data_IF_974714734241
#
_entry.id   IF_974714734241
#
_cell.length_a   1.000
_cell.length_b   1.000
_cell.length_c   1.000
_cell.angle_alpha   90.00
_cell.angle_beta   90.00
_cell.angle_gamma   90.00
#
_symmetry.space_group_name_H-M   'P 1'
#
loop_
_entity.id
_entity.type
_entity.pdbx_description
1 polymer ?
#
# COMPACT_ATOMS: atom_id res chain seq x y z
N UNK A 1 -19.55 23.63 2.62
CA UNK A 1 -18.44 23.07 2.12
C UNK A 1 -17.57 21.76 2.78
N UNK A 2 -18.15 20.30 3.17
CA UNK A 2 -17.50 19.89 4.28
C UNK A 2 -17.50 18.61 4.62
N UNK A 3 -18.28 17.81 3.62
CA UNK A 3 -18.18 16.47 3.82
C UNK A 3 -17.81 15.56 2.25
N UNK A 4 -18.30 15.94 1.29
CA UNK A 4 -17.51 15.65 0.34
C UNK A 4 -15.90 15.63 0.13
N UNK A 5 -15.30 17.00 0.74
CA UNK A 5 -13.95 17.15 1.12
C UNK A 5 -13.10 15.71 1.51
N UNK A 6 -13.53 15.59 2.60
CA UNK A 6 -13.38 14.07 3.53
C UNK A 6 -12.99 12.70 2.85
N UNK A 7 -14.29 12.55 2.23
CA UNK A 7 -14.68 11.54 1.10
C UNK A 7 -13.27 11.25 -0.05
N UNK A 8 -13.19 12.57 -0.63
CA UNK A 8 -11.88 13.09 -1.82
C UNK A 8 -10.94 12.78 -1.17
N UNK A 9 -10.39 13.39 -0.24
CA UNK A 9 -8.94 13.24 0.22
C UNK A 9 -8.89 11.99 0.35
N UNK A 10 -9.85 11.07 1.53
CA UNK A 10 -9.25 9.98 1.49
C UNK A 10 -8.94 9.14 -0.31
N UNK A 11 -10.35 9.25 -0.62
CA UNK A 11 -9.68 8.25 -2.20
C UNK A 11 -8.68 9.25 -2.64
N UNK A 12 -8.36 10.07 -3.38
CA UNK A 12 -7.00 10.34 -3.40
C UNK A 12 -5.99 10.24 -2.85
N UNK A 13 -6.04 9.80 -1.46
CA UNK A 13 -5.39 8.85 -0.88
C UNK A 13 -4.56 8.13 -0.87
N UNK A 14 -5.73 6.74 -1.74
CA UNK A 14 -5.87 5.45 -2.05
C UNK A 14 -5.64 5.61 -3.17
N UNK A 15 -6.26 6.60 -4.11
CA UNK A 15 -5.46 6.48 -5.66
C UNK A 15 -3.59 7.11 -5.78
N UNK A 16 -3.17 7.93 -4.84
CA UNK A 16 -1.71 7.96 -4.82
C UNK A 16 -0.95 6.48 -4.05
N UNK A 17 -1.60 6.01 -3.31
CA UNK A 17 -1.10 4.38 -2.81
C UNK A 17 -0.79 3.54 -3.85
N UNK A 18 -2.13 3.33 -4.23
CA UNK A 18 -2.08 2.61 -5.85
C UNK A 18 -1.24 2.80 -7.12
N UNK A 19 -0.98 3.82 -7.40
CA UNK A 19 -0.04 4.74 -8.32
C UNK A 19 1.52 4.42 -7.67
N UNK A 20 1.46 4.67 -6.33
CA UNK A 20 2.84 4.52 -6.08
C UNK A 20 3.25 3.19 -5.82
N UNK A 21 2.39 1.66 -5.54
CA UNK A 21 2.19 0.59 -5.49
C UNK A 21 3.13 0.04 -6.65
N UNK A 22 1.79 0.55 -7.81
CA UNK A 22 2.12 0.30 -9.73
C UNK A 22 3.91 1.20 -9.95
N UNK A 23 4.18 1.89 -9.91
CA UNK A 23 5.32 2.51 -9.89
C UNK A 23 6.50 1.68 -9.42
N UNK A 24 6.79 1.20 -8.17
CA UNK A 24 7.22 0.42 -7.73
C UNK A 24 7.30 -1.05 -8.40
N UNK A 25 6.01 -1.73 -8.76
CA UNK A 25 5.93 -2.81 -8.99
C UNK A 25 6.74 -2.49 -10.92
N UNK A 26 6.26 -1.72 -11.45
CA UNK A 26 6.86 -0.92 -12.81
C UNK A 26 8.50 -1.18 -12.59
N UNK A 27 9.00 -0.39 -11.65
CA UNK A 27 10.49 -0.27 -11.46
C UNK A 27 11.18 -1.65 -11.03
N UNK A 28 10.40 -2.74 -10.19
CA UNK A 28 10.96 -4.23 -10.00
C UNK A 28 10.65 -5.07 -11.22
N UNK A 29 9.99 -4.82 -11.79
CA UNK A 29 9.57 -4.97 -13.24
C UNK A 29 10.64 -4.96 -14.22
N UNK A 30 11.79 -3.25 -14.32
CA UNK A 30 11.47 -2.67 -14.98
C UNK A 30 12.91 -3.25 -15.56
N UNK A 31 12.98 -4.31 -16.34
CA UNK A 31 14.00 -3.97 -17.71
C UNK A 31 13.32 -3.71 -19.02
N UNK A 32 12.23 -3.83 -19.13
CA UNK A 32 11.30 -3.34 -20.21
C UNK A 32 11.39 -2.84 -21.36
N UNK A 33 11.63 -1.31 -20.68
CA UNK A 33 11.21 0.44 -21.32
C UNK A 33 12.55 0.98 -21.39
N UNK A 34 13.76 0.88 -21.10
CA UNK A 34 14.70 1.59 -21.35
C UNK A 34 16.14 1.25 -22.31
N UNK A 35 15.53 1.27 -23.54
CA UNK A 35 16.47 1.57 -24.51
C UNK A 35 16.00 2.64 -25.84
N UNK A 36 16.48 3.45 -25.62
CA UNK A 36 16.33 4.36 -27.21
C UNK A 36 18.16 3.45 -27.83
N UNK A 37 17.81 3.15 -29.48
CA UNK A 37 19.06 2.97 -30.09
C UNK A 37 20.00 2.24 -30.03
N UNK A 38 20.05 0.99 -30.38
CA UNK A 38 20.78 -0.13 -30.93
C UNK A 38 20.69 -0.38 -32.55
N UNK A 39 21.55 -0.39 -33.35
CA UNK A 39 20.88 -0.65 -34.93
C UNK A 39 21.51 -1.63 -35.44
N UNK A 40 20.82 -2.91 -35.02
CA UNK A 40 20.95 -4.19 -35.45
C UNK A 40 19.43 -4.69 -35.24
N UNK A 41 18.90 -5.69 -36.91
CA UNK A 41 18.10 -6.01 -37.27
C UNK A 41 18.21 -7.16 -36.93
N UNK A 42 17.94 -7.71 -35.49
CA UNK A 42 17.32 -9.42 -35.70
C UNK A 42 16.26 -9.70 -34.66
N UNK A 43 14.95 -9.93 -35.63
CA UNK A 43 13.90 -10.63 -35.21
C UNK A 43 13.68 -10.51 -34.08
N UNK A 44 12.18 -9.51 -33.73
CA UNK A 44 11.29 -9.14 -32.48
C UNK A 44 10.89 -10.71 -32.48
N UNK A 45 11.45 -11.35 -31.42
CA UNK A 45 10.72 -12.43 -30.96
C UNK A 45 10.21 -11.90 -29.54
N UNK A 46 8.88 -12.38 -29.50
CA UNK A 46 8.26 -11.59 -28.27
C UNK A 46 8.22 -12.21 -26.95
N UNK A 47 8.96 -12.60 -26.39
CA UNK A 47 9.35 -13.52 -25.23
C UNK A 47 10.03 -12.61 -24.59
N UNK A 48 9.34 -11.66 -23.54
CA UNK A 48 9.87 -11.63 -22.15
C UNK A 48 11.87 -11.80 -21.41
N UNK A 49 12.43 -10.81 -22.19
CA UNK A 49 14.23 -11.19 -22.02
C UNK A 49 14.58 -10.23 -21.28
N UNK A 50 13.85 -9.27 -20.43
CA UNK A 50 14.51 -7.80 -19.69
C UNK A 50 13.83 -7.68 -18.20
N UNK A 51 13.79 -8.77 -17.17
CA UNK A 51 13.64 -8.25 -16.13
C UNK A 51 14.63 -8.69 -15.53
N UNK A 52 14.87 -7.32 -14.02
CA UNK A 52 15.59 -7.67 -13.49
C UNK A 52 16.10 -8.66 -12.69
N UNK A 53 14.97 -9.92 -12.66
CA UNK A 53 15.33 -11.02 -12.54
C UNK A 53 16.03 -12.05 -13.32
N UNK A 54 16.15 -11.43 -14.82
CA UNK A 54 16.67 -12.25 -15.72
C UNK A 54 18.08 -11.90 -15.97
N UNK A 55 18.30 -10.30 -15.84
CA UNK A 55 19.40 -9.98 -15.78
C UNK A 55 19.98 -10.62 -15.03
N UNK A 56 19.69 -10.35 -13.61
CA UNK A 56 20.63 -11.13 -12.55
C UNK A 56 20.65 -12.57 -12.83
N UNK A 57 19.78 -13.28 -13.77
CA UNK A 57 20.12 -14.31 -13.82
C UNK A 57 21.58 -14.52 -14.84
N UNK A 58 21.45 -14.00 -16.01
CA UNK A 58 22.76 -14.00 -16.75
C UNK A 58 24.05 -13.46 -16.36
N UNK A 59 23.83 -12.30 -15.47
CA UNK A 59 25.03 -12.11 -15.09
C UNK A 59 25.61 -12.44 -14.01
N UNK A 60 24.96 -12.89 -12.78
CA UNK A 60 25.63 -13.83 -11.98
C UNK A 60 25.45 -15.13 -11.93
N UNK A 61 24.51 -15.85 -12.71
CA UNK A 61 24.11 -17.31 -12.74
C UNK A 61 23.26 -17.56 -11.43
N UNK A 62 22.84 -16.85 -11.03
CA UNK A 62 21.72 -17.20 -9.71
C UNK A 62 20.15 -16.52 -9.81
N UNK A 63 19.48 -16.96 -8.99
CA UNK A 63 18.38 -16.60 -8.84
C UNK A 63 18.33 -15.74 -8.77
N UNK A 64 16.53 -14.80 -9.00
CA UNK A 64 16.25 -13.19 -8.33
C UNK A 64 16.64 -13.17 -6.96
N UNK A 65 17.06 -11.82 -6.28
CA UNK A 65 17.41 -11.39 -5.30
C UNK A 65 15.89 -11.43 -4.45
N UNK A 66 15.97 -12.25 -3.02
CA UNK A 66 14.59 -12.13 -2.25
C UNK A 66 14.23 -11.24 -2.08
N UNK A 67 15.05 -9.97 -1.61
CA UNK A 67 14.87 -8.72 -1.45
C UNK A 67 13.39 -7.67 -2.98
N UNK A 68 13.84 -8.46 -4.03
CA UNK A 68 13.21 -7.76 -5.13
C UNK A 68 11.67 -8.66 -5.10
N UNK A 69 11.73 -9.54 -5.21
CA UNK A 69 10.76 -11.00 -4.87
C UNK A 69 9.72 -9.96 -3.79
N UNK A 70 10.39 -9.72 -2.60
CA UNK A 70 9.92 -9.13 -1.62
C UNK A 70 8.69 -8.27 -1.98
N UNK A 71 9.25 -6.84 -2.69
CA UNK A 71 8.72 -5.87 -3.10
C UNK A 71 7.64 -6.03 -3.90
N UNK A 72 7.98 -7.00 -5.03
CA UNK A 72 6.52 -7.41 -5.79
C UNK A 72 5.69 -8.25 -5.00
N UNK A 73 5.74 -9.13 -3.99
CA UNK A 73 4.85 -9.62 -3.21
C UNK A 73 3.89 -8.71 -2.77
N UNK A 74 4.86 -7.39 -1.67
CA UNK A 74 4.37 -6.15 -1.10
C UNK A 74 3.51 -5.42 -2.06
N UNK A 75 4.01 -5.35 -3.59
CA UNK A 75 3.13 -4.40 -4.38
C UNK A 75 1.52 -5.24 -4.71
N UNK A 76 1.92 -6.31 -5.23
CA UNK A 76 0.49 -7.38 -5.28
C UNK A 76 -0.57 -7.17 -3.99
N UNK A 77 -0.19 -8.02 -2.70
CA UNK A 77 -0.32 -7.46 -1.45
C UNK A 77 -1.67 -6.06 -1.10
N UNK A 78 -0.64 -4.85 -1.71
CA UNK A 78 -1.34 -3.69 -1.65
C UNK A 78 -2.42 -3.38 -2.56
N UNK A 79 -2.45 -3.69 -3.97
CA UNK A 79 -3.54 -3.98 -4.77
C UNK A 79 -4.43 -4.77 -4.00
N UNK A 80 -4.39 -6.05 -3.31
CA UNK A 80 -5.74 -6.49 -2.70
C UNK A 80 -5.76 -5.66 -1.25
N UNK A 81 -5.17 -5.08 -0.74
CA UNK A 81 -5.62 -4.08 0.56
C UNK A 81 -6.38 -2.82 0.32
N UNK A 82 -6.20 -2.34 -1.08
CA UNK A 82 -6.72 -1.26 -1.45
C UNK A 82 -7.85 -1.76 -1.97
N UNK A 83 -8.06 -2.55 -2.82
CA UNK A 83 -9.37 -3.30 -2.92
C UNK A 83 -10.24 -3.97 -1.75
N UNK A 84 -9.93 -4.08 -0.85
CA UNK A 84 -10.66 -4.31 0.27
C UNK A 84 -11.25 -3.09 1.10
N UNK A 85 -10.17 -2.33 0.99
CA UNK A 85 -10.31 -1.03 1.67
C UNK A 85 -11.34 0.16 1.10
N UNK A 86 -11.67 0.11 -0.41
CA UNK A 86 -12.21 0.41 -1.14
C UNK A 86 -13.89 -0.37 -1.13
N UNK A 87 -14.30 -1.41 -1.45
CA UNK A 87 -15.03 -2.05 -1.09
C UNK A 87 -15.85 -1.91 -0.11
N UNK A 88 -15.21 -2.06 1.15
CA UNK A 88 -15.61 -2.28 2.30
C UNK A 88 -16.90 -1.18 2.32
N UNK A 89 -15.64 0.21 2.81
CA UNK A 89 -16.57 1.12 2.73
C UNK A 89 -18.10 1.90 2.25
N UNK A 90 -17.84 1.13 0.48
CA UNK A 90 -18.82 1.40 -0.88
C UNK A 90 -19.91 0.55 -0.36
N UNK A 91 -19.85 -1.22 0.12
CA UNK A 91 -20.74 -1.70 0.03
C UNK A 91 -21.79 -2.32 1.67
N UNK A 92 -20.84 -1.89 2.42
CA UNK A 92 -21.10 -2.15 4.23
C UNK A 92 -21.24 -0.76 4.93
N UNK A 93 -21.55 0.03 4.94
CA UNK A 93 -21.22 1.48 5.48
C UNK A 93 -22.89 1.53 6.47
N UNK A 94 -23.53 0.01 6.33
CA UNK A 94 -25.10 0.47 7.21
C UNK A 94 -25.06 -0.58 8.54
N UNK A 95 -23.34 -1.58 8.06
CA UNK A 95 -23.86 -3.02 8.84
C UNK A 95 -22.63 -2.49 10.01
N UNK A 96 -23.26 -2.98 11.45
CA UNK A 96 -22.56 -2.78 12.62
C UNK A 96 -21.01 -3.98 13.02
N UNK A 97 -20.51 -4.44 11.65
CA UNK A 97 -19.56 -5.51 11.34
C UNK A 97 -18.71 -4.32 10.39
N UNK A 98 -18.71 -2.90 10.68
CA UNK A 98 -17.42 -2.60 10.58
C UNK A 98 -16.22 -2.81 11.67
N UNK A 99 -15.61 -3.67 11.09
CA UNK A 99 -14.14 -4.04 11.94
C UNK A 99 -13.28 -3.21 11.73
N UNK A 100 -13.78 -2.07 12.15
CA UNK A 100 -12.32 -1.13 12.23
C UNK A 100 -10.96 -1.57 12.81
N UNK A 101 -10.89 -2.58 13.65
CA UNK A 101 -9.71 -3.25 13.36
C UNK A 101 -9.03 -4.06 12.34
N UNK A 102 -10.26 -4.65 11.30
CA UNK A 102 -9.58 -5.16 10.26
C UNK A 102 -9.28 -4.32 9.13
N UNK A 103 -9.90 -2.75 9.14
CA UNK A 103 -9.22 -2.02 8.06
C UNK A 103 -7.95 -1.88 8.71
N UNK A 104 -7.78 -0.78 10.32
CA UNK A 104 -6.48 -1.17 10.85
C UNK A 104 -5.14 -1.71 10.77
N UNK A 105 -5.40 -3.26 10.39
CA UNK A 105 -4.68 -4.30 10.80
C UNK A 105 -4.45 -3.95 9.06
N UNK A 106 -5.12 -4.46 8.49
CA UNK A 106 -4.92 -4.51 7.18
C UNK A 106 -3.53 -2.84 6.41
N UNK A 107 -3.89 -1.99 7.08
CA UNK A 107 -3.54 -1.01 6.97
C UNK A 107 -2.01 -1.01 8.06
N UNK A 108 -1.80 -1.54 9.09
CA UNK A 108 -1.00 -1.81 9.77
C UNK A 108 0.33 -2.66 9.08
N UNK A 109 -0.54 -3.52 8.43
CA UNK A 109 0.26 -4.85 7.66
C UNK A 109 0.77 -4.28 6.68
N UNK A 110 0.08 -3.91 5.84
CA UNK A 110 1.07 -3.03 4.21
C UNK A 110 1.57 -2.12 4.78
N UNK A 111 1.79 -1.19 5.67
CA UNK A 111 2.62 -0.57 6.31
C UNK A 111 4.03 -1.02 6.47
N UNK A 112 3.74 -2.13 7.73
CA UNK A 112 4.95 -3.37 8.24
C UNK A 112 5.85 -3.86 7.06
N UNK A 113 4.91 -4.04 5.49
CA UNK A 113 5.35 -4.74 4.04
C UNK A 113 6.39 -3.18 3.71
N UNK A 114 5.94 -2.67 3.38
CA UNK A 114 6.53 -1.38 2.67
C UNK A 114 7.82 -1.08 3.72
N UNK A 115 7.82 -1.03 4.93
CA UNK A 115 8.89 -0.81 5.80
C UNK A 115 9.72 -1.99 5.72
N UNK A 116 9.81 -3.21 5.80
CA UNK A 116 10.24 -4.31 5.67
C UNK A 116 11.25 -4.28 3.90
N UNK A 117 10.15 -3.91 3.07
CA UNK A 117 10.90 -3.78 1.90
C UNK A 117 12.11 -3.03 1.27
N UNK A 118 11.68 -1.62 1.90
CA UNK A 118 12.25 -0.74 1.63
C UNK A 118 13.76 -0.81 2.04
N UNK A 119 13.76 -1.13 3.43
CA UNK A 119 15.04 -1.54 4.25
C UNK A 119 15.93 -2.28 3.39
N UNK A 120 15.14 -3.43 3.00
CA UNK A 120 15.80 -5.18 2.74
C UNK A 120 16.62 -4.52 1.45
N UNK A 121 15.88 -3.78 0.55
CA UNK A 121 16.40 -3.39 -0.70
C UNK A 121 18.01 -2.23 -0.31
N UNK A 122 16.97 -1.53 -0.03
CA UNK A 122 18.73 -0.27 0.69
C UNK A 122 19.74 -1.36 1.27
N UNK A 123 19.70 -1.64 2.10
CA UNK A 123 20.77 -2.89 2.92
C UNK A 123 21.29 -3.96 1.79
N UNK A 124 20.63 -4.29 0.68
CA UNK A 124 21.16 -4.85 -0.49
C UNK A 124 22.03 -4.32 -1.31
N UNK A 125 21.51 -2.93 -1.42
CA UNK A 125 22.06 -1.87 -2.54
C UNK A 125 23.49 -1.66 -2.02
N UNK A 126 23.56 -1.22 -0.56
CA UNK A 126 24.53 -1.04 0.52
C UNK A 126 25.68 -1.85 -0.13
N UNK A 127 25.69 -3.30 0.31
CA UNK A 127 26.76 -4.21 0.66
C UNK A 127 27.00 -4.75 -0.88
N UNK A 128 26.64 -3.87 -2.24
CA UNK A 128 26.48 -4.28 -3.49
C UNK A 128 27.03 -3.40 -4.30
N UNK A 129 28.05 -3.56 -5.04
CA UNK A 129 28.83 -2.68 -6.47
C UNK A 129 27.38 -2.68 -7.64
N UNK A 130 26.17 -2.33 -7.85
CA UNK A 130 25.71 -2.15 -8.80
C UNK A 130 26.08 -0.98 -9.83
N UNK A 131 25.89 -1.25 -11.12
CA UNK A 131 26.43 -0.16 -12.21
C UNK A 131 25.11 -0.45 -13.61
N UNK A 132 25.11 0.97 -13.74
CA UNK A 132 24.23 0.57 -15.27
C UNK A 132 22.47 1.03 -14.51
N UNK A 133 21.57 0.84 -15.96
CA UNK A 133 19.88 1.29 -15.44
C UNK A 133 19.38 0.36 -14.44
N UNK A 134 19.72 -0.76 -14.10
CA UNK A 134 19.16 -1.61 -13.23
C UNK A 134 19.63 -1.02 -12.08
N UNK A 135 20.62 -0.58 -11.60
CA UNK A 135 20.76 -0.35 -9.91
C UNK A 135 20.38 1.00 -10.11
N UNK A 136 20.60 2.21 -11.09
CA UNK A 136 19.54 3.55 -10.87
C UNK A 136 17.48 3.11 -10.38
N UNK A 137 17.05 1.81 -11.46
CA UNK A 137 16.17 1.63 -11.34
C UNK A 137 15.51 1.09 -9.90
N UNK A 138 16.79 0.40 -9.60
CA UNK A 138 16.08 -0.38 -8.12
C UNK A 138 16.41 0.65 -6.75
N UNK A 139 17.89 1.62 -7.10
CA UNK A 139 17.68 3.04 -6.18
C UNK A 139 16.05 3.16 -6.21
N UNK A 140 15.88 3.68 -7.36
CA UNK A 140 14.48 4.78 -7.65
C UNK A 140 13.49 4.02 -6.97
N UNK A 141 13.37 2.09 -6.86
CA UNK A 141 11.90 1.56 -6.51
C UNK A 141 12.51 1.99 -4.55
N UNK A 142 13.96 1.15 -4.39
CA UNK A 142 13.75 2.17 -3.10
C UNK A 142 13.31 2.84 -2.47
N UNK A 143 13.42 4.10 -2.92
CA UNK A 143 12.79 5.52 -2.85
C UNK A 143 11.46 5.92 -2.85
N UNK A 144 10.50 5.33 -3.60
CA UNK A 144 9.18 5.11 -3.82
C UNK A 144 8.68 4.21 -3.03
N UNK A 145 9.36 3.13 -2.68
CA UNK A 145 8.58 2.85 -1.42
C UNK A 145 8.87 3.25 0.03
N UNK A 146 9.79 3.61 0.14
CA UNK A 146 10.01 4.39 1.26
C UNK A 146 8.86 5.61 1.36
N UNK A 147 8.75 5.98 0.02
CA UNK A 147 7.12 7.00 0.30
C UNK A 147 6.23 6.84 0.69
N UNK A 148 5.91 5.67 -0.11
CA UNK A 148 4.85 4.76 -0.10
C UNK A 148 4.84 4.03 1.48
N UNK A 149 5.91 3.98 2.17
CA UNK A 149 5.93 3.39 3.40
C UNK A 149 5.08 4.58 4.36
N UNK A 150 5.81 5.66 4.15
CA UNK A 150 5.48 7.01 4.90
C UNK A 150 3.78 7.34 4.45
N UNK A 151 2.74 7.30 3.17
CA UNK A 151 2.12 7.33 3.57
C UNK A 151 1.01 6.34 3.78
N UNK A 152 1.41 4.92 4.09
CA UNK A 152 0.62 3.93 4.67
C UNK A 152 0.92 4.58 6.33
N UNK A 153 2.25 4.73 6.75
CA UNK A 153 2.07 5.39 8.39
C UNK A 153 1.09 6.28 8.81
N UNK A 154 1.39 7.68 7.84
CA UNK A 154 0.28 8.58 7.89
C UNK A 154 -0.96 7.86 7.87
N UNK A 155 -1.26 7.26 6.85
CA UNK A 155 -3.27 6.56 7.25
C UNK A 155 -3.62 5.83 8.51
N UNK A 156 -2.24 4.97 9.00
CA UNK A 156 -2.50 4.07 9.62
C UNK A 156 -2.52 4.53 10.81
N UNK A 157 -1.44 6.13 11.10
CA UNK A 157 -1.50 6.75 12.65
C UNK A 157 -2.83 7.23 12.65
N UNK A 158 -3.75 7.96 11.63
CA UNK A 158 -4.78 8.36 11.52
C UNK A 158 -5.89 7.69 11.87
N UNK A 159 -5.80 6.59 11.58
CA UNK A 159 -7.14 5.64 11.58
C UNK A 159 -6.41 4.85 13.07
N UNK A 160 -5.62 4.71 13.34
CA UNK A 160 -5.31 4.12 15.16
C UNK A 160 -5.95 5.21 16.01
N UNK A 161 -5.49 7.03 15.88
CA UNK A 161 -6.38 7.84 16.36
C UNK A 161 -7.54 7.73 16.41
N UNK A 162 -8.13 7.49 15.30
CA UNK A 162 -9.95 7.59 15.22
C UNK A 162 -9.93 6.28 16.35
N UNK A 163 -9.49 5.13 16.13
CA UNK A 163 -9.92 3.99 16.92
C UNK A 163 -9.59 4.28 18.19
N UNK A 164 -8.63 5.24 19.28
CA UNK A 164 -8.39 5.51 20.56
C UNK A 164 -9.40 6.29 20.73
N UNK A 165 -9.66 7.92 19.97
CA UNK A 165 -10.79 8.63 20.51
C UNK A 165 -11.63 7.84 20.60
N UNK A 166 -12.30 7.12 19.72
CA UNK A 166 -13.20 6.53 19.71
C UNK A 166 -13.70 5.67 20.88
N UNK A 167 -12.46 5.18 22.12
CA UNK A 167 -12.86 4.72 22.98
C UNK A 167 -12.76 5.13 24.12
N UNK A 168 -12.45 6.56 23.79
CA UNK A 168 -12.47 7.60 25.14
C UNK A 168 -13.46 8.38 25.55
N UNK A 169 -14.92 8.26 24.90
CA UNK A 169 -16.02 9.20 24.87
C UNK A 169 -16.15 7.96 26.51
N UNK A 170 -16.67 8.40 27.61
CA UNK A 170 -17.37 7.70 28.85
C UNK A 170 -18.85 7.33 28.26
N UNK A 171 -19.09 5.87 27.95
CA UNK A 171 -20.00 5.64 27.78
C UNK A 171 -20.91 6.48 29.63
N UNK A 172 -21.53 7.58 29.30
CA UNK A 172 -22.38 7.88 30.43
C UNK A 172 -23.48 6.50 30.54
N UNK A 173 -22.87 5.75 31.39
CA UNK A 173 -24.14 4.99 31.97
C UNK A 173 -25.33 5.38 32.07
N UNK A 174 -26.43 5.56 31.19
CA UNK A 174 -27.11 6.22 31.52
C UNK A 174 -28.40 5.23 32.22
N UNK A 175 -28.09 4.95 33.94
CA UNK A 175 -28.50 3.98 34.69
C UNK A 175 -29.21 4.64 35.85
N UNK A 176 -30.34 5.80 34.73
CA UNK A 176 -31.84 5.61 35.64
C UNK A 176 -32.53 6.13 34.27
N UNK A 177 -33.44 4.79 34.41
CA UNK A 177 -34.46 4.98 33.33
C UNK A 177 -35.39 5.66 34.37
N UNK A 178 -35.33 7.00 34.27
CA UNK A 178 -36.93 7.36 35.14
C UNK A 178 -38.22 6.89 34.58
N UNK A 179 -39.02 6.75 35.15
CA UNK A 179 -40.31 6.32 35.59
C UNK A 179 -41.05 6.57 35.47
N UNK A 180 -41.19 7.88 35.17
CA UNK A 180 -41.84 9.09 35.32
C UNK A 180 -42.34 9.63 33.68
N UNK A 181 -42.04 8.80 32.37
CA UNK A 181 -43.13 9.53 31.57
C UNK A 181 -44.58 8.83 31.33
N UNK A 182 -44.79 9.61 32.46
CA UNK A 182 -46.73 9.14 32.62
C UNK A 182 -47.70 9.29 31.03
N UNK A 183 -48.09 8.28 30.94
CA UNK A 183 -48.83 8.13 30.05
C UNK A 183 -50.10 9.23 30.52
N UNK A 184 -50.48 10.26 29.84
CA UNK A 184 -51.32 11.00 29.75
C UNK A 184 -51.93 10.75 28.10
N UNK A 185 -52.10 9.72 27.69
CA UNK A 185 -53.35 9.73 26.67
C UNK A 185 -54.86 10.16 27.16
N UNK A 186 -55.60 11.08 26.02
CA UNK A 186 -56.97 11.71 26.00
C UNK A 186 -57.87 11.68 27.55
N UNK A 187 -58.19 13.09 27.56
CA UNK A 187 -59.66 13.01 27.28
C UNK A 187 -59.52 14.71 26.48
#
# INVERSE_FOLDING_TARGET
MGIFDARVVVLALRISQAILAIIVLGLTAYGALSKPSQPHPRIYSLTARDTVANWWSGYWHAMSPSQINFLVFSAVWTILALLYLIVVPWRFSETKVHHKFAILAAECLTMLFWFAGFIALAVFLSDRVCFGHVCSAAKAAAVFAAIEWALFAATTTMASLHVFRSRGSPVHHGGKADPNVNLQEGV
#
